data_IF_466662276541
#
_entry.id   IF_466662276541
#
_cell.length_a   1.000
_cell.length_b   1.000
_cell.length_c   1.000
_cell.angle_alpha   90.00
_cell.angle_beta   90.00
_cell.angle_gamma   90.00
#
_symmetry.space_group_name_H-M   'P 1'
#
loop_
_entity.id
_entity.type
_entity.pdbx_description
1 polymer ?
#
# COMPACT_ATOMS: atom_id res chain seq x y z
N UNK A 1 17.69 -11.81 -4.28
CA UNK A 1 16.39 -11.68 -3.62
C UNK A 1 15.30 -12.09 -4.86
N UNK A 2 14.32 -13.56 -5.06
CA UNK A 2 13.12 -13.59 -6.20
C UNK A 2 11.98 -12.17 -5.70
N UNK A 3 11.57 -11.77 -7.11
CA UNK A 3 10.61 -11.10 -6.79
C UNK A 3 9.68 -11.37 -8.69
N UNK A 4 8.38 -10.47 -8.20
CA UNK A 4 7.40 -10.62 -9.20
C UNK A 4 7.45 -9.17 -9.89
N UNK A 5 7.71 -9.20 -11.56
CA UNK A 5 7.72 -8.17 -12.11
C UNK A 5 7.02 -8.09 -13.07
N UNK A 6 6.62 -6.72 -13.47
CA UNK A 6 6.76 -5.97 -14.98
C UNK A 6 8.21 -6.09 -15.64
N UNK A 7 8.33 -6.45 -16.74
CA UNK A 7 9.26 -6.48 -17.24
C UNK A 7 9.18 -5.48 -18.60
N UNK A 8 8.02 -5.19 -18.99
CA UNK A 8 7.79 -4.21 -20.13
C UNK A 8 6.03 -4.00 -19.64
N UNK A 9 5.43 -3.33 -20.69
CA UNK A 9 4.57 -3.35 -20.64
C UNK A 9 3.82 -4.90 -21.44
N UNK A 10 3.19 -4.98 -20.65
CA UNK A 10 2.31 -6.42 -22.01
C UNK A 10 2.98 -7.71 -21.29
N UNK A 11 4.17 -7.22 -20.01
CA UNK A 11 5.09 -8.74 -19.81
C UNK A 11 5.15 -8.67 -18.08
N UNK A 12 5.08 -9.81 -17.97
CA UNK A 12 5.63 -9.64 -16.60
C UNK A 12 6.41 -11.01 -16.19
N UNK A 13 7.05 -11.26 -15.48
CA UNK A 13 7.73 -12.69 -14.95
C UNK A 13 8.92 -12.61 -13.46
N UNK A 14 9.29 -13.17 -13.16
CA UNK A 14 9.91 -13.76 -12.34
C UNK A 14 11.36 -12.88 -12.32
N UNK A 15 12.19 -12.61 -11.49
CA UNK A 15 13.38 -11.75 -11.74
C UNK A 15 13.84 -12.26 -10.43
N UNK A 16 15.15 -12.22 -10.29
CA UNK A 16 16.60 -12.15 -9.17
C UNK A 16 16.57 -10.26 -9.57
N UNK A 17 16.87 -10.08 -7.97
CA UNK A 17 17.35 -8.66 -7.26
C UNK A 17 18.43 -9.05 -6.32
N UNK A 18 19.16 -8.10 -6.07
CA UNK A 18 19.90 -7.29 -4.23
C UNK A 18 19.24 -7.42 -3.55
N UNK A 19 19.13 -8.12 -2.53
CA UNK A 19 18.42 -7.34 -1.12
C UNK A 19 18.17 -6.08 -1.02
N UNK A 20 17.18 -5.26 -0.68
CA UNK A 20 17.17 -3.94 -0.12
C UNK A 20 18.25 -3.53 1.27
N UNK A 21 18.97 -2.02 0.88
CA UNK A 21 19.37 -2.18 1.95
C UNK A 21 18.52 -0.98 2.93
N UNK A 22 18.85 -1.34 3.97
CA UNK A 22 17.97 -0.22 5.25
C UNK A 22 19.05 0.91 5.52
N UNK A 23 18.01 1.91 5.29
CA UNK A 23 18.59 3.50 5.57
C UNK A 23 18.28 3.08 7.16
N UNK A 24 18.38 4.84 7.53
CA UNK A 24 18.60 4.96 9.27
C UNK A 24 17.05 5.06 10.02
N UNK A 25 16.39 5.77 9.30
CA UNK A 25 14.70 5.62 9.23
C UNK A 25 13.80 4.88 8.51
N UNK A 26 14.59 3.56 8.17
CA UNK A 26 13.81 2.65 7.26
C UNK A 26 13.62 0.89 7.71
N UNK A 27 13.05 0.34 7.18
CA UNK A 27 12.90 -0.99 7.46
C UNK A 27 12.72 -1.75 6.45
N UNK A 28 13.35 -3.15 6.38
CA UNK A 28 13.00 -4.05 5.46
C UNK A 28 12.54 -4.97 6.12
N UNK A 29 11.27 -5.80 5.37
CA UNK A 29 10.29 -6.38 5.86
C UNK A 29 10.29 -7.77 4.62
N UNK A 30 9.93 -8.94 5.30
CA UNK A 30 9.08 -9.96 4.45
C UNK A 30 7.74 -9.78 4.40
N UNK A 31 7.24 -9.97 3.20
CA UNK A 31 5.74 -10.37 3.38
C UNK A 31 5.37 -11.71 4.19
N UNK A 32 3.91 -11.73 4.52
CA UNK A 32 3.46 -12.45 5.25
C UNK A 32 2.19 -13.28 4.21
N UNK A 33 1.36 -12.00 4.00
CA UNK A 33 -0.06 -11.83 3.09
C UNK A 33 0.30 -10.86 2.31
N UNK A 34 0.17 -10.92 0.69
CA UNK A 34 -0.17 -9.69 -0.07
C UNK A 34 -1.42 -9.86 -0.95
N UNK A 35 -1.85 -8.71 -1.33
CA UNK A 35 -3.19 -8.69 -2.30
C UNK A 35 -2.73 -8.20 -3.74
N UNK A 36 -3.31 -8.55 -4.68
CA UNK A 36 -3.21 -8.29 -6.05
C UNK A 36 -4.28 -7.45 -6.29
N UNK A 37 -3.93 -6.04 -6.21
CA UNK A 37 -4.23 -5.11 -6.56
C UNK A 37 -5.42 -4.79 -8.71
N UNK A 38 -6.13 -4.22 -9.01
CA UNK A 38 -6.39 -4.02 -10.24
C UNK A 38 -5.69 -3.09 -10.60
N UNK A 39 -4.61 -2.19 -10.10
CA UNK A 39 -3.80 -1.07 -10.60
C UNK A 39 -2.93 -1.89 -10.88
N UNK A 40 -2.14 -3.09 -10.40
CA UNK A 40 -1.27 -4.00 -10.73
C UNK A 40 -1.50 -4.17 -12.47
N UNK A 41 -2.43 -4.62 -12.87
CA UNK A 41 -2.88 -5.31 -13.57
C UNK A 41 -2.98 -3.89 -14.92
N UNK A 42 -3.43 -2.57 -14.46
CA UNK A 42 -3.77 -1.37 -15.33
C UNK A 42 -2.00 -0.89 -15.59
N UNK A 43 -0.90 -0.80 -14.28
CA UNK A 43 -0.04 -0.71 -14.60
C UNK A 43 1.01 -1.70 -15.66
N UNK A 44 0.80 -2.86 -15.66
CA UNK A 44 1.41 -4.29 -16.51
C UNK A 44 0.86 -3.56 -18.04
N UNK A 45 -0.79 -3.71 -18.80
CA UNK A 45 -1.01 -3.52 -19.41
C UNK A 45 -1.63 -2.26 -20.41
N UNK A 46 -1.83 -1.70 -19.61
CA UNK A 46 -2.31 -0.05 -20.32
C UNK A 46 -1.14 0.47 -20.03
N UNK A 47 -0.18 0.17 -19.10
CA UNK A 47 1.47 1.48 -18.85
C UNK A 47 0.36 2.28 -17.98
N UNK A 48 -0.45 2.09 -17.14
CA UNK A 48 -0.91 3.79 -16.33
C UNK A 48 0.00 4.56 -15.65
N UNK A 49 1.29 3.67 -15.00
CA UNK A 49 2.14 5.12 -14.13
C UNK A 49 3.22 4.70 -15.27
N UNK A 50 3.00 4.88 -16.66
CA UNK A 50 4.08 5.01 -17.78
C UNK A 50 5.17 3.17 -17.84
N UNK A 51 5.93 3.32 -18.57
CA UNK A 51 6.84 2.11 -18.75
C UNK A 51 7.62 1.66 -17.99
N UNK A 52 7.70 0.90 -17.08
CA UNK A 52 8.80 0.13 -16.12
C UNK A 52 9.39 -1.04 -16.53
N UNK A 53 10.65 -1.21 -16.69
CA UNK A 53 11.33 -2.32 -16.66
C UNK A 53 11.70 -3.27 -14.94
N UNK A 54 11.92 -4.24 -15.17
CA UNK A 54 11.82 -4.78 -14.06
C UNK A 54 11.80 -4.26 -13.01
N UNK A 55 10.50 -3.47 -12.74
CA UNK A 55 9.92 -3.13 -11.51
C UNK A 55 8.88 -4.12 -11.21
N UNK A 56 9.33 -5.21 -9.20
CA UNK A 56 8.74 -5.73 -8.73
C UNK A 56 7.29 -4.99 -8.20
N UNK A 57 6.22 -5.89 -8.68
CA UNK A 57 5.09 -5.33 -8.47
C UNK A 57 4.16 -5.23 -6.89
N UNK A 58 3.18 -5.35 -6.84
CA UNK A 58 2.15 -5.50 -5.43
C UNK A 58 2.60 -3.84 -4.69
N UNK A 59 1.62 -3.71 -3.57
CA UNK A 59 1.76 -2.37 -3.00
C UNK A 59 0.60 -2.67 -1.72
N UNK A 60 0.32 -4.22 -1.62
CA UNK A 60 -0.47 -4.14 -0.36
C UNK A 60 -0.48 -5.45 0.62
N UNK A 61 0.01 -5.24 1.82
CA UNK A 61 1.19 -6.24 2.23
C UNK A 61 0.66 -6.26 3.86
N UNK A 62 0.73 -7.24 4.09
CA UNK A 62 1.35 -7.40 6.01
C UNK A 62 2.57 -8.23 5.73
N UNK A 63 3.55 -8.04 6.88
CA UNK A 63 4.39 -8.85 6.75
C UNK A 63 5.16 -8.45 7.96
N UNK A 64 6.31 -8.98 8.19
CA UNK A 64 7.71 -9.06 9.05
C UNK A 64 8.52 -8.24 9.17
N UNK A 65 8.71 -7.54 10.23
CA UNK A 65 9.73 -6.37 9.71
C UNK A 65 11.20 -7.60 10.16
N UNK A 66 12.30 -7.58 9.30
CA UNK A 66 13.38 -8.06 9.81
C UNK A 66 14.61 -7.61 9.35
N UNK A 67 14.66 -6.33 9.44
CA UNK A 67 15.55 -5.11 9.66
C UNK A 67 14.97 -3.88 10.33
N UNK A 68 15.51 -2.86 10.98
CA UNK A 68 15.24 -1.59 10.69
C UNK A 68 16.50 -0.69 11.55
N UNK A 69 16.62 0.44 10.48
CA UNK A 69 17.43 1.96 10.75
C UNK A 69 17.88 2.06 11.92
N UNK A 70 18.77 2.75 12.16
CA UNK A 70 19.21 3.10 13.38
C UNK A 70 18.55 4.47 14.13
N UNK A 71 17.42 4.91 13.30
CA UNK A 71 16.84 6.01 14.39
C UNK A 71 15.47 5.70 14.14
N UNK A 72 14.83 3.80 13.97
CA UNK A 72 13.60 3.68 13.83
C UNK A 72 12.87 3.73 15.35
N UNK A 73 12.27 3.79 16.03
CA UNK A 73 12.18 4.26 17.20
C UNK A 73 11.03 2.26 17.98
N UNK A 74 9.83 2.83 16.89
CA UNK A 74 8.70 2.15 16.90
C UNK A 74 8.73 0.59 16.83
N UNK A 75 9.22 0.21 15.78
CA UNK A 75 9.27 -0.98 15.26
C UNK A 75 10.81 -1.60 15.77
N UNK A 76 10.62 -3.08 15.57
CA UNK A 76 11.82 -3.98 15.88
C UNK A 76 11.62 -5.21 14.56
N UNK A 77 12.91 -6.10 14.62
CA UNK A 77 12.84 -7.44 13.76
C UNK A 77 12.06 -8.06 15.11
N UNK A 78 11.34 -8.83 14.20
CA UNK A 78 10.35 -9.63 14.65
C UNK A 78 8.80 -9.28 14.45
N UNK A 79 8.37 -7.61 14.64
CA UNK A 79 6.97 -7.13 14.17
C UNK A 79 6.74 -7.80 13.06
N UNK A 80 5.07 -7.80 13.66
CA UNK A 80 4.43 -8.08 12.56
C UNK A 80 3.45 -6.79 12.28
N UNK A 81 3.42 -6.47 10.94
CA UNK A 81 3.15 -4.78 10.38
C UNK A 81 2.32 -5.15 9.40
N UNK A 82 1.21 -3.88 9.49
CA UNK A 82 0.20 -3.71 7.89
C UNK A 82 1.44 -3.00 7.42
N UNK A 83 1.53 -2.60 5.65
CA UNK A 83 1.94 -2.11 5.35
C UNK A 83 1.32 -1.23 4.13
N UNK A 84 0.86 0.41 4.47
CA UNK A 84 -0.07 0.62 3.52
C UNK A 84 0.95 1.00 2.19
N UNK A 85 -0.21 1.03 1.06
CA UNK A 85 -0.28 1.43 -0.26
C UNK A 85 0.42 2.73 -0.23
N UNK A 86 0.18 3.39 0.88
CA UNK A 86 0.94 4.71 0.20
C UNK A 86 2.18 5.19 1.36
N UNK A 87 2.99 5.31 1.13
CA UNK A 87 4.03 5.33 2.30
C UNK A 87 5.00 6.56 1.50
N UNK A 88 4.86 7.62 2.26
CA UNK A 88 4.93 8.94 1.98
C UNK A 88 6.65 9.25 2.30
N UNK A 89 7.20 10.33 1.70
CA UNK A 89 7.95 11.28 2.83
C UNK A 89 7.40 12.24 3.75
N UNK A 90 7.73 11.49 4.65
CA UNK A 90 6.50 12.67 6.25
C UNK A 90 6.90 13.90 6.47
N UNK A 91 8.69 14.16 5.95
CA UNK A 91 9.86 15.24 6.23
C UNK A 91 9.20 16.10 4.88
N UNK A 92 8.33 15.67 3.62
CA UNK A 92 7.64 16.23 2.90
C UNK A 92 6.82 18.03 3.31
N UNK A 93 6.83 18.87 2.40
CA UNK A 93 5.94 20.23 2.95
C UNK A 93 4.08 19.22 2.64
N UNK A 94 4.41 18.29 1.78
CA UNK A 94 3.28 18.23 0.81
C UNK A 94 2.58 17.53 2.20
N UNK A 95 3.10 16.14 2.62
CA UNK A 95 3.03 15.27 3.46
C UNK A 95 2.48 15.88 4.72
N UNK A 96 3.08 17.15 5.41
CA UNK A 96 2.98 17.91 6.34
C UNK A 96 1.45 18.73 6.09
N UNK A 97 1.42 18.91 4.77
CA UNK A 97 -0.11 19.98 5.00
C UNK A 97 -1.07 19.26 4.28
N UNK A 98 -1.30 17.68 4.51
CA UNK A 98 -1.85 16.52 4.64
C UNK A 98 -2.47 16.06 3.10
N UNK A 99 -1.74 16.15 1.84
CA UNK A 99 -1.33 15.93 0.79
C UNK A 99 -0.26 14.53 0.39
N UNK A 100 -0.32 14.03 1.65
CA UNK A 100 0.35 12.42 1.70
C UNK A 100 0.77 11.67 0.57
N UNK A 101 -0.06 11.81 -0.34
CA UNK A 101 -0.57 11.08 -1.73
C UNK A 101 0.91 11.56 -2.66
N UNK A 102 0.79 13.04 -2.40
CA UNK A 102 1.58 13.60 -3.35
C UNK A 102 2.84 14.33 -2.86
N UNK A 103 3.81 13.51 -1.60
CA UNK A 103 5.08 13.33 -0.88
C UNK A 103 5.44 13.53 -2.19
N UNK A 104 7.10 14.51 -2.45
CA UNK A 104 7.50 14.84 -3.10
C UNK A 104 7.53 14.61 -4.94
N UNK A 105 5.98 15.15 -4.84
CA UNK A 105 5.53 15.31 -6.35
C UNK A 105 4.13 14.18 -6.39
N UNK A 106 3.70 14.71 -7.54
CA UNK A 106 1.71 14.01 -8.50
C UNK A 106 2.46 12.45 -7.91
N UNK A 107 1.76 12.21 -7.25
CA UNK A 107 1.04 11.04 -6.67
C UNK A 107 2.60 9.77 -6.26
N UNK A 108 3.63 10.48 -5.88
CA UNK A 108 5.09 10.31 -5.44
C UNK A 108 4.99 9.27 -4.00
N UNK A 109 3.61 9.85 -3.38
CA UNK A 109 3.32 8.95 -2.14
C UNK A 109 2.89 7.52 -2.01
N UNK A 110 2.62 7.09 -2.96
CA UNK A 110 2.32 5.89 -4.17
C UNK A 110 3.79 5.33 -4.65
N UNK A 111 4.69 4.77 -3.72
CA UNK A 111 6.36 4.51 -4.00
C UNK A 111 6.33 3.01 -4.26
N UNK A 112 5.57 2.00 -4.00
CA UNK A 112 5.39 0.48 -4.27
C UNK A 112 4.97 0.80 -5.87
N UNK A 113 5.52 -0.56 -6.53
CA UNK A 113 5.73 -0.63 -8.18
C UNK A 113 5.42 0.39 -8.92
N UNK A 114 5.43 1.87 -8.61
CA UNK A 114 5.92 2.72 -8.90
C UNK A 114 7.07 3.90 -9.29
N UNK A 115 7.83 3.73 -8.03
CA UNK A 115 8.92 4.56 -7.78
C UNK A 115 10.07 3.70 -7.44
N UNK A 116 9.89 2.58 -6.64
CA UNK A 116 10.68 1.44 -6.31
C UNK A 116 10.07 0.31 -6.01
N UNK A 117 10.62 -0.72 -6.20
CA UNK A 117 10.29 -2.04 -6.08
C UNK A 117 8.71 -2.22 -5.23
N UNK A 118 8.41 -3.19 -5.58
CA UNK A 118 6.73 -3.44 -4.89
C UNK A 118 6.94 -4.51 -3.43
N UNK A 119 5.72 -5.24 -2.91
CA UNK A 119 6.18 -6.02 -1.83
C UNK A 119 5.94 -7.65 -2.45
N UNK A 120 5.60 -7.76 -3.56
CA UNK A 120 5.58 -9.33 -4.64
C UNK A 120 7.10 -9.78 -4.36
N UNK A 121 8.01 -10.09 -3.61
CA UNK A 121 9.36 -10.18 -3.65
C UNK A 121 9.32 -11.11 -2.10
N UNK A 122 10.83 -11.56 -2.09
CA UNK A 122 11.45 -12.26 -0.43
C UNK A 122 11.28 -11.01 0.17
N UNK A 123 11.82 -9.75 0.10
CA UNK A 123 12.11 -8.71 0.82
C UNK A 123 11.95 -7.61 0.10
N UNK A 124 11.26 -6.50 0.89
CA UNK A 124 11.30 -5.13 0.03
C UNK A 124 11.28 -4.31 1.28
N UNK A 125 11.60 -2.84 0.73
CA UNK A 125 11.86 -1.61 1.82
C UNK A 125 10.72 -0.88 1.67
N UNK A 126 10.44 -0.70 3.47
CA UNK A 126 10.00 0.42 3.55
C UNK A 126 10.38 2.06 4.17
N UNK A 127 10.11 2.60 3.73
CA UNK A 127 11.05 4.35 3.86
C UNK A 127 10.53 4.61 5.44
N UNK A 128 10.79 5.54 5.89
CA UNK A 128 10.44 6.36 7.23
C UNK A 128 9.03 5.25 7.81
N UNK A 129 9.61 4.18 8.34
CA UNK A 129 9.32 3.43 9.05
C UNK A 129 8.29 3.71 10.21
N UNK A 130 9.00 4.43 10.95
CA UNK A 130 7.99 5.23 11.87
C UNK A 130 6.66 5.51 11.74
N UNK A 131 6.48 6.27 10.38
CA UNK A 131 5.39 6.63 10.44
C UNK A 131 4.76 6.28 8.91
N UNK A 132 4.99 4.99 9.01
CA UNK A 132 4.55 4.14 7.36
C UNK A 132 4.40 2.12 7.69
N UNK A 133 4.44 1.93 8.80
CA UNK A 133 4.41 0.85 9.23
C UNK A 133 2.78 1.02 10.67
N UNK A 134 2.53 -0.02 10.21
CA UNK A 134 1.64 0.09 12.07
C UNK A 134 1.37 -1.10 12.54
N UNK A 135 1.77 -1.40 13.65
CA UNK A 135 1.43 -3.35 14.49
C UNK A 135 0.33 -3.62 14.31
N UNK A 136 0.23 -5.41 13.66
CA UNK A 136 -0.84 -5.95 13.62
C UNK A 136 -1.48 -6.16 15.20
N UNK A 137 -2.36 -6.04 15.81
CA UNK A 137 -2.81 -6.69 16.72
C UNK A 137 -2.66 -7.87 16.72
N UNK A 138 -3.03 -8.37 17.74
CA UNK A 138 -2.82 -9.84 18.44
C UNK A 138 -4.02 -10.32 17.95
N UNK A 139 -3.68 -11.48 17.35
CA UNK A 139 -4.71 -12.67 17.30
C UNK A 139 -5.69 -12.09 15.91
N UNK A 140 -4.90 -11.00 15.48
CA UNK A 140 -5.85 -10.41 14.04
C UNK A 140 -5.59 -11.75 13.16
N UNK A 141 -6.08 -12.02 12.16
CA UNK A 141 -6.24 -12.77 10.63
C UNK A 141 -5.07 -12.01 10.00
N UNK A 142 -4.24 -12.28 9.38
CA UNK A 142 -3.30 -11.28 8.70
C UNK A 142 -3.80 -11.43 7.05
N UNK A 143 -4.75 -12.43 6.57
CA UNK A 143 -5.70 -12.64 5.21
C UNK A 143 -6.00 -10.97 5.79
N UNK A 144 -7.42 -11.05 6.41
CA UNK A 144 -8.03 -9.96 7.07
C UNK A 144 -7.19 -8.67 7.13
N UNK A 145 -6.40 -8.68 7.42
CA UNK A 145 -5.46 -7.49 8.15
C UNK A 145 -5.12 -7.25 6.48
N UNK A 146 -4.61 -8.18 5.65
CA UNK A 146 -3.94 -7.39 4.41
C UNK A 146 -4.96 -6.15 3.68
N UNK A 147 -6.23 -6.57 3.73
CA UNK A 147 -7.42 -5.74 3.25
C UNK A 147 -7.26 -4.06 3.69
N UNK A 148 -6.65 -3.75 4.92
CA UNK A 148 -6.32 -2.27 5.70
C UNK A 148 -5.44 -2.27 4.95
N UNK A 149 -4.85 -2.54 4.17
CA UNK A 149 -3.50 -2.22 3.24
C UNK A 149 -3.91 -0.87 2.60
N UNK A 150 -5.00 -1.24 1.63
CA UNK A 150 -5.24 -0.10 0.52
C UNK A 150 -6.54 -0.25 0.52
N UNK A 151 -8.06 -1.38 0.31
CA UNK A 151 -8.89 -1.57 -0.31
C UNK A 151 -10.53 -1.05 0.56
N UNK A 152 -10.09 -1.10 1.92
CA UNK A 152 -10.73 -0.57 3.55
C UNK A 152 -11.04 0.90 3.36
N UNK A 153 -9.44 1.36 3.45
CA UNK A 153 -9.31 2.82 3.71
C UNK A 153 -9.41 3.41 2.45
N UNK A 154 -9.64 3.04 1.22
CA UNK A 154 -9.72 4.00 -0.28
C UNK A 154 -11.04 3.81 -0.56
N UNK A 155 -11.90 2.69 -0.20
CA UNK A 155 -13.68 2.61 0.28
C UNK A 155 -14.08 3.65 1.10
N UNK A 156 -13.64 3.89 1.91
CA UNK A 156 -13.76 4.44 3.06
C UNK A 156 -13.57 6.01 2.79
N UNK A 157 -12.31 6.45 2.24
CA UNK A 157 -11.79 7.42 1.93
C UNK A 157 -13.07 8.14 0.56
N UNK A 158 -13.29 7.26 -0.11
CA UNK A 158 -14.02 7.81 -1.30
C UNK A 158 -15.88 8.30 -0.69
N UNK A 159 -16.30 7.43 0.00
CA UNK A 159 -17.79 7.97 1.41
C UNK A 159 -17.15 9.17 2.22
N UNK A 160 -15.92 9.28 2.62
CA UNK A 160 -15.88 10.88 3.01
C UNK A 160 -16.01 11.75 1.89
N UNK A 161 -15.00 11.59 0.98
CA UNK A 161 -14.82 12.68 -0.11
C UNK A 161 -16.42 13.02 -0.66
N UNK A 162 -17.44 12.48 -0.75
CA UNK A 162 -18.62 12.25 -1.00
C UNK A 162 -18.94 13.03 -0.05
N UNK A 163 -19.17 13.15 0.90
CA UNK A 163 -20.12 13.71 2.30
C UNK A 163 -20.98 13.13 2.08
N UNK A 164 -20.78 11.51 2.47
CA UNK A 164 -22.39 11.28 3.06
C UNK A 164 -22.72 11.40 4.39
N UNK A 165 -23.78 11.70 4.33
CA UNK A 165 -24.97 11.87 5.45
C UNK A 165 -25.47 11.16 5.68
N UNK A 166 -26.39 11.07 7.13
CA UNK A 166 -27.26 10.52 8.00
C UNK A 166 -28.75 10.30 6.71
N UNK A 167 -29.08 9.59 5.88
CA UNK A 167 -30.55 9.66 5.44
C UNK A 167 -30.24 9.24 4.11
N UNK A 168 -28.98 9.57 3.68
CA UNK A 168 -28.75 9.55 2.20
C UNK A 168 -28.60 8.54 1.65
N UNK A 169 -29.32 8.36 0.37
CA UNK A 169 -29.03 7.39 -1.12
C UNK A 169 -28.09 7.50 -1.76
N UNK A 170 -26.86 6.13 -1.22
CA UNK A 170 -25.78 6.01 -2.00
C UNK A 170 -25.66 4.98 -3.35
N UNK A 171 -25.49 5.37 -4.50
CA UNK A 171 -25.23 4.64 -5.41
C UNK A 171 -23.56 4.33 -5.79
N UNK A 172 -23.10 2.66 -5.45
CA UNK A 172 -21.63 3.01 -5.97
C UNK A 172 -21.41 1.66 -7.35
N UNK A 173 -20.56 2.19 -8.11
CA UNK A 173 -20.75 1.67 -9.05
C UNK A 173 -19.31 0.84 -9.41
N UNK A 174 -20.08 -0.43 -9.32
CA UNK A 174 -18.32 -1.16 -9.29
C UNK A 174 -18.61 -2.06 -7.84
N UNK A 175 -19.01 -3.36 -7.92
CA UNK A 175 -18.79 -3.99 -6.68
C UNK A 175 -17.59 -5.47 -6.29
N UNK A 176 -16.18 -4.30 -6.56
CA UNK A 176 -15.07 -5.08 -6.51
C UNK A 176 -14.98 -4.77 -4.81
N UNK A 177 -13.61 -5.12 -4.28
CA UNK A 177 -13.24 -5.33 -2.82
C UNK A 177 -13.16 -3.58 -2.66
N UNK A 178 -13.32 -2.42 -3.01
CA UNK A 178 -12.73 -1.28 -2.74
C UNK A 178 -14.61 -0.73 -3.03
N UNK A 179 -15.05 -1.81 -3.99
CA UNK A 179 -16.77 -0.87 -3.92
C UNK A 179 -17.65 -1.51 -3.19
N UNK A 180 -17.41 -2.51 -2.74
CA UNK A 180 -17.84 -2.91 -1.18
C UNK A 180 -17.62 -2.56 -0.08
N UNK A 181 -16.20 -2.10 0.26
CA UNK A 181 -15.52 -1.16 1.61
C UNK A 181 -16.41 0.07 1.21
N UNK A 182 -16.27 0.55 -0.45
CA UNK A 182 -17.20 1.74 -0.11
C UNK A 182 -18.98 1.61 0.71
N UNK A 183 -19.24 0.79 0.05
CA UNK A 183 -20.87 0.39 1.03
C UNK A 183 -20.99 0.15 2.39
N UNK A 184 -20.00 -0.65 2.59
CA UNK A 184 -20.02 -0.91 4.41
C UNK A 184 -19.23 0.48 4.66
N UNK A 185 -18.72 1.52 4.52
CA UNK A 185 -18.37 2.79 4.77
C UNK A 185 -19.41 3.93 4.95
N UNK A 186 -20.21 3.66 3.65
CA UNK A 186 -21.29 4.31 3.52
C UNK A 186 -22.66 3.91 4.64
N UNK A 187 -22.73 2.55 4.79
CA UNK A 187 -23.72 2.19 6.00
C UNK A 187 -23.66 3.09 7.14
N UNK A 188 -21.70 2.70 7.53
CA UNK A 188 -21.09 3.03 8.55
C UNK A 188 -21.51 5.02 9.17
N UNK A 189 -21.85 5.44 8.31
CA UNK A 189 -22.09 6.82 7.83
C UNK A 189 -23.50 7.07 8.13
N UNK A 190 -23.93 6.21 8.03
CA UNK A 190 -25.67 6.02 8.02
C UNK A 190 -26.60 6.38 6.88
N UNK A 191 -25.99 5.93 5.46
CA UNK A 191 -26.67 5.88 4.61
C UNK A 191 -27.88 5.36 4.87
N UNK A 192 -29.21 5.36 4.11
CA UNK A 192 -30.62 4.82 4.31
C UNK A 192 -30.74 4.38 3.12
N UNK A 193 -30.17 4.15 2.04
CA UNK A 193 -30.05 3.28 0.95
C UNK A 193 -29.34 3.13 0.28
#
# INVERSE_FOLDING_TARGET
MKGFAMLKIGEVGWIEKDRPQCGPLDAICKPLAVALCTSDVHTVWEGAVGERHNMILGHECCAQVVEVGSEVRDFKAGDRVLIPAITPNWSSLEAQAGYAMHSDGMLAGWKFSNIKDGVFSEYFHVNDADGNLALLPEGMDIVDACMLSDMVPTGFHGVELADVQFGDTVLVVGIGPVGLMSVAGAVLRGASR
#
